data_IF_112919988291
#
_entry.id   IF_112919988291
#
_cell.length_a   1.000
_cell.length_b   1.000
_cell.length_c   1.000
_cell.angle_alpha   90.00
_cell.angle_beta   90.00
_cell.angle_gamma   90.00
#
_symmetry.space_group_name_H-M   'P 1'
#
loop_
_entity.id
_entity.type
_entity.pdbx_description
1 polymer ?
#
# COMPACT_ATOMS: atom_id res chain seq x y z
N UNK A 1 26.41 71.05 19.87
CA UNK A 1 27.09 71.67 21.23
C UNK A 1 27.12 70.19 22.16
N UNK A 2 28.86 70.61 23.16
CA UNK A 2 29.27 69.38 23.96
C UNK A 2 29.13 67.60 23.64
N UNK A 3 30.03 67.37 23.08
CA UNK A 3 31.40 66.79 23.32
C UNK A 3 30.75 66.03 24.68
N UNK A 4 31.77 64.31 24.35
CA UNK A 4 32.50 63.87 25.55
C UNK A 4 32.96 62.65 24.64
N UNK A 5 34.26 62.69 24.28
CA UNK A 5 34.98 61.98 25.11
C UNK A 5 34.94 60.32 25.04
N UNK A 6 36.07 59.32 24.53
CA UNK A 6 37.56 59.47 24.47
C UNK A 6 37.42 57.94 25.65
N UNK A 7 38.01 56.93 25.07
CA UNK A 7 39.27 56.69 25.09
C UNK A 7 40.08 55.65 24.77
N UNK A 8 41.17 55.83 24.03
CA UNK A 8 42.26 54.65 24.11
C UNK A 8 41.58 53.10 24.07
N UNK A 9 42.33 51.92 23.61
CA UNK A 9 44.03 52.27 23.25
C UNK A 9 44.42 51.37 21.84
N UNK A 10 45.52 51.87 21.54
CA UNK A 10 46.93 50.90 21.15
C UNK A 10 46.91 49.23 21.19
N UNK A 11 47.29 48.99 20.07
CA UNK A 11 48.35 48.88 18.87
C UNK A 11 49.47 47.77 18.88
N UNK A 12 50.14 48.28 17.56
CA UNK A 12 51.26 47.62 17.46
C UNK A 12 51.45 45.96 16.95
N UNK A 13 51.55 45.81 15.52
CA UNK A 13 52.79 45.82 15.31
C UNK A 13 52.91 44.08 15.33
N UNK A 14 53.49 42.81 14.55
CA UNK A 14 54.37 42.96 13.36
C UNK A 14 54.49 42.02 12.75
N UNK A 15 54.65 41.30 11.52
CA UNK A 15 55.46 40.52 11.09
C UNK A 15 54.61 38.69 11.31
N UNK A 16 55.07 37.95 10.77
CA UNK A 16 55.75 37.35 9.01
C UNK A 16 56.07 35.95 8.72
N UNK A 17 55.58 35.82 7.49
CA UNK A 17 55.58 35.04 6.64
C UNK A 17 55.23 32.93 7.16
N UNK A 18 54.78 32.80 6.93
CA UNK A 18 55.02 31.47 6.23
C UNK A 18 54.00 30.13 6.29
N UNK A 19 53.72 29.58 5.03
CA UNK A 19 53.50 28.35 4.95
C UNK A 19 51.85 27.78 5.03
N UNK A 20 51.18 27.75 4.39
CA UNK A 20 51.01 26.47 3.41
C UNK A 20 49.68 25.34 4.64
N UNK A 21 48.48 25.68 4.38
CA UNK A 21 47.66 24.29 4.43
C UNK A 21 47.16 23.63 5.45
N UNK A 22 45.77 23.69 5.62
CA UNK A 22 44.92 23.15 6.16
C UNK A 22 44.43 23.66 7.59
N UNK A 23 42.94 23.47 7.89
CA UNK A 23 42.26 23.22 8.95
C UNK A 23 40.92 23.65 8.70
N UNK A 24 40.10 22.91 8.41
CA UNK A 24 38.80 23.27 8.95
C UNK A 24 38.75 24.13 10.20
N UNK A 25 37.14 24.93 9.86
CA UNK A 25 36.17 25.08 10.84
C UNK A 25 35.07 26.04 10.42
N UNK A 26 34.00 25.18 10.28
CA UNK A 26 32.70 25.10 10.60
C UNK A 26 32.64 26.15 11.50
N UNK A 27 31.06 27.34 10.85
CA UNK A 27 30.65 27.40 11.92
C UNK A 27 29.55 28.54 11.58
N UNK A 28 28.19 28.47 10.73
CA UNK A 28 27.02 27.65 11.36
C UNK A 28 26.53 28.65 12.14
N UNK A 29 25.31 29.43 11.06
CA UNK A 29 23.97 29.97 11.51
C UNK A 29 23.32 29.79 10.12
N UNK A 30 22.42 29.29 9.89
CA UNK A 30 20.76 28.68 10.68
C UNK A 30 20.58 27.46 10.45
N UNK A 31 19.49 26.72 11.38
CA UNK A 31 19.61 25.70 11.49
C UNK A 31 18.03 24.88 10.48
N UNK A 32 18.52 23.50 10.52
CA UNK A 32 18.20 22.20 10.57
C UNK A 32 16.18 22.05 9.72
N UNK A 33 16.14 21.81 8.42
CA UNK A 33 15.22 20.44 8.42
C UNK A 33 16.25 19.29 7.58
N UNK A 34 16.78 18.55 8.08
CA UNK A 34 17.23 17.61 7.77
C UNK A 34 15.84 16.24 7.90
N UNK A 35 15.72 15.56 6.77
CA UNK A 35 15.01 14.64 7.39
C UNK A 35 14.63 13.68 5.63
N UNK A 36 15.19 12.83 5.35
CA UNK A 36 15.05 11.81 4.34
C UNK A 36 14.57 12.04 2.95
N UNK A 37 15.87 12.34 2.44
CA UNK A 37 15.90 12.29 0.54
C UNK A 37 15.68 10.74 0.30
N UNK A 38 14.73 10.15 0.27
CA UNK A 38 14.67 8.54 -0.18
C UNK A 38 15.34 8.62 -1.87
N UNK A 39 16.19 7.92 -1.34
CA UNK A 39 16.43 7.57 -2.79
C UNK A 39 16.00 6.70 -3.32
N UNK A 40 14.60 6.71 -4.01
CA UNK A 40 13.84 5.95 -4.89
C UNK A 40 15.02 5.03 -5.87
N UNK A 41 15.41 4.02 -5.66
CA UNK A 41 16.30 3.39 -6.85
C UNK A 41 14.96 2.11 -7.43
N UNK A 42 14.67 3.08 -8.88
CA UNK A 42 13.74 2.38 -9.28
C UNK A 42 14.55 1.58 -10.25
N UNK A 43 14.91 0.27 -10.03
CA UNK A 43 15.69 -0.97 -10.62
C UNK A 43 14.81 -1.19 -11.68
N UNK A 44 14.86 -0.90 -12.59
CA UNK A 44 14.78 -1.75 -13.90
C UNK A 44 15.77 -2.03 -14.86
N UNK A 45 15.27 -3.88 -14.67
CA UNK A 45 15.62 -5.03 -15.39
C UNK A 45 15.58 -6.55 -15.00
N UNK A 46 15.05 -7.38 -15.86
CA UNK A 46 13.75 -8.33 -15.57
C UNK A 46 14.98 -9.39 -14.78
N UNK A 47 14.37 -9.78 -13.78
CA UNK A 47 14.38 -11.43 -13.90
C UNK A 47 13.21 -11.53 -12.52
N UNK A 48 12.15 -12.37 -12.70
CA UNK A 48 11.15 -12.88 -11.68
C UNK A 48 11.17 -12.74 -10.28
N UNK A 49 10.86 -11.36 -9.81
CA UNK A 49 10.13 -10.80 -8.58
C UNK A 49 9.01 -10.30 -8.88
N UNK A 50 8.06 -11.23 -9.31
CA UNK A 50 6.87 -10.77 -9.51
C UNK A 50 6.15 -10.15 -8.02
N UNK A 51 6.17 -8.55 -8.26
CA UNK A 51 5.68 -7.98 -7.37
C UNK A 51 3.86 -8.33 -6.94
N UNK A 52 3.17 -8.91 -6.05
CA UNK A 52 2.27 -9.37 -5.88
C UNK A 52 1.20 -8.21 -5.89
N UNK A 53 0.89 -7.85 -7.06
CA UNK A 53 -0.06 -6.20 -7.67
C UNK A 53 -1.51 -6.87 -6.79
N UNK A 54 -1.68 -5.77 -5.89
CA UNK A 54 -3.16 -5.93 -4.89
C UNK A 54 -3.81 -4.59 -5.33
N UNK A 55 -5.02 -4.85 -5.30
CA UNK A 55 -5.97 -5.99 -5.34
C UNK A 55 -5.91 -7.20 -6.63
N UNK A 56 -5.66 -8.17 -6.93
CA UNK A 56 -5.84 -9.39 -8.36
C UNK A 56 -6.91 -8.47 -9.17
N UNK A 57 -6.31 -8.04 -10.56
CA UNK A 57 -7.47 -7.42 -11.35
C UNK A 57 -8.14 -8.72 -12.22
N UNK A 58 -9.71 -8.33 -12.31
CA UNK A 58 -10.39 -9.26 -13.04
C UNK A 58 -9.82 -10.35 -13.70
N UNK A 59 -8.78 -9.72 -14.64
CA UNK A 59 -8.14 -10.63 -16.20
C UNK A 59 -7.25 -11.85 -15.32
N UNK A 60 -7.15 -11.73 -14.36
CA UNK A 60 -6.09 -12.52 -13.46
C UNK A 60 -6.83 -13.64 -12.30
N UNK A 61 -8.22 -13.23 -11.95
CA UNK A 61 -8.79 -13.65 -11.18
C UNK A 61 -9.67 -15.47 -11.83
N UNK A 62 -8.51 -16.18 -11.93
CA UNK A 62 -8.75 -17.45 -13.03
C UNK A 62 -8.28 -19.04 -12.10
N UNK A 63 -9.43 -19.53 -12.15
CA UNK A 63 -8.58 -21.07 -11.53
C UNK A 63 -9.33 -21.69 -10.85
N UNK A 64 -9.45 -22.87 -10.21
CA UNK A 64 -10.25 -23.79 -9.68
C UNK A 64 -11.44 -22.94 -8.27
N UNK A 65 -9.88 -22.06 -7.29
CA UNK A 65 -10.59 -21.34 -6.04
C UNK A 65 -11.42 -19.89 -6.59
N UNK A 66 -10.96 -18.93 -7.38
CA UNK A 66 -11.47 -18.31 -8.18
C UNK A 66 -13.00 -18.51 -8.53
N UNK A 67 -13.10 -19.52 -9.33
CA UNK A 67 -14.26 -20.25 -9.81
C UNK A 67 -15.47 -20.87 -8.81
N UNK A 68 -14.58 -21.24 -7.84
CA UNK A 68 -16.09 -21.69 -6.74
C UNK A 68 -16.15 -20.54 -6.17
N UNK A 69 -15.23 -19.69 -5.68
CA UNK A 69 -15.70 -18.17 -4.87
C UNK A 69 -16.91 -17.60 -5.72
N UNK A 70 -16.56 -17.28 -7.09
CA UNK A 70 -17.84 -16.74 -8.20
C UNK A 70 -19.17 -17.73 -7.96
N UNK A 71 -19.11 -18.54 -7.16
CA UNK A 71 -20.36 -19.32 -6.74
C UNK A 71 -21.16 -18.78 -5.97
N UNK A 72 -20.42 -18.07 -4.64
CA UNK A 72 -20.60 -17.37 -3.39
C UNK A 72 -21.16 -15.95 -4.20
N UNK A 73 -22.62 -15.76 -4.13
CA UNK A 73 -23.67 -14.16 -4.80
C UNK A 73 -23.95 -13.81 -3.47
N UNK A 74 -23.35 -12.35 -3.79
CA UNK A 74 -24.03 -11.15 -2.82
C UNK A 74 -25.63 -11.50 -3.08
N UNK A 75 -26.22 -11.76 -1.59
CA UNK A 75 -27.78 -11.50 -1.61
C UNK A 75 -28.76 -10.37 -2.23
N UNK A 76 -28.01 -9.15 -1.72
CA UNK A 76 -28.50 -7.80 -2.69
C UNK A 76 -28.49 -7.83 -4.25
N UNK A 77 -27.18 -8.06 -4.72
CA UNK A 77 -27.08 -7.97 -6.52
C UNK A 77 -26.97 -9.42 -7.23
N UNK A 78 -27.13 -10.52 -6.49
CA UNK A 78 -27.40 -11.85 -6.99
C UNK A 78 -26.34 -11.70 -8.28
N UNK A 79 -24.98 -11.48 -7.87
CA UNK A 79 -23.94 -11.36 -8.45
C UNK A 79 -22.97 -12.45 -8.07
N UNK A 80 -21.77 -13.14 -8.77
CA UNK A 80 -20.90 -13.77 -7.72
C UNK A 80 -19.93 -12.66 -7.45
N UNK A 81 -19.24 -12.94 -6.06
CA UNK A 81 -18.61 -11.97 -5.70
C UNK A 81 -16.88 -11.48 -6.23
N UNK A 82 -16.41 -12.70 -6.73
CA UNK A 82 -15.60 -12.23 -7.36
C UNK A 82 -15.51 -12.11 -8.80
N UNK A 83 -16.87 -11.93 -9.36
CA UNK A 83 -16.68 -10.97 -10.69
C UNK A 83 -17.55 -9.68 -10.40
N UNK A 84 -18.23 -9.47 -9.15
CA UNK A 84 -18.40 -8.56 -8.24
C UNK A 84 -17.20 -7.45 -7.87
N UNK A 85 -16.33 -8.25 -7.44
CA UNK A 85 -14.74 -7.77 -7.23
C UNK A 85 -14.84 -7.42 -5.89
N UNK A 86 -14.96 -8.48 -5.06
CA UNK A 86 -15.09 -8.25 -3.49
C UNK A 86 -14.07 -8.97 -3.45
N UNK A 87 -13.55 -9.71 -4.00
CA UNK A 87 -12.27 -10.81 -3.55
C UNK A 87 -11.16 -10.06 -4.32
N UNK A 88 -10.50 -9.59 -3.03
CA UNK A 88 -8.76 -8.93 -3.58
C UNK A 88 -7.88 -9.96 -3.75
N UNK A 89 -7.59 -11.02 -3.33
CA UNK A 89 -6.54 -12.21 -3.74
C UNK A 89 -7.40 -13.23 -2.50
N UNK A 90 -6.55 -14.67 -3.45
CA UNK A 90 -6.71 -15.94 -2.82
C UNK A 90 -5.55 -16.76 -2.31
N UNK A 91 -4.88 -16.83 -1.42
CA UNK A 91 -3.49 -17.62 -1.08
C UNK A 91 -4.29 -18.96 -0.63
N UNK A 92 -3.10 -20.06 -0.80
CA UNK A 92 -3.58 -21.50 -0.31
C UNK A 92 -2.23 -22.03 0.31
N UNK A 93 -1.77 -21.90 1.39
CA UNK A 93 -0.64 -22.22 2.38
C UNK A 93 -0.79 -23.12 3.73
N UNK A 94 -0.17 -24.30 3.38
CA UNK A 94 -0.21 -25.65 4.70
C UNK A 94 -1.27 -25.93 4.45
N UNK A 95 -2.70 -25.90 3.66
CA UNK A 95 -3.59 -26.71 3.45
C UNK A 95 -5.14 -25.62 3.92
N UNK A 96 -4.66 -24.37 4.35
CA UNK A 96 -5.21 -23.08 5.30
C UNK A 96 -5.50 -21.77 3.66
N UNK A 97 -6.61 -21.76 3.41
CA UNK A 97 -7.02 -20.78 2.42
C UNK A 97 -7.11 -19.43 2.99
N UNK A 98 -6.46 -18.61 2.52
CA UNK A 98 -6.38 -17.35 2.71
C UNK A 98 -6.96 -16.48 2.28
N UNK A 99 -8.40 -15.71 2.14
CA UNK A 99 -9.23 -14.85 1.27
C UNK A 99 -8.88 -13.82 1.94
N UNK A 100 -8.67 -12.73 0.97
CA UNK A 100 -8.97 -11.66 1.85
C UNK A 100 -9.90 -10.97 0.58
N UNK A 101 -11.19 -10.01 1.44
CA UNK A 101 -11.82 -9.93 0.73
C UNK A 101 -12.66 -8.33 1.17
N UNK A 102 -13.45 -7.56 0.57
CA UNK A 102 -14.31 -6.34 1.03
C UNK A 102 -15.20 -6.53 0.90
N UNK A 103 -16.33 -5.87 1.28
CA UNK A 103 -17.99 -5.63 1.03
C UNK A 103 -18.25 -4.22 0.48
N UNK A 104 -19.13 -4.37 -0.47
CA UNK A 104 -20.00 -3.31 -0.88
C UNK A 104 -20.23 -1.87 -0.14
N UNK A 105 -20.20 -2.01 1.40
CA UNK A 105 -20.40 -1.40 2.48
C UNK A 105 -19.72 -1.37 3.12
N UNK A 106 -19.33 -0.57 4.32
CA UNK A 106 -19.53 -0.80 5.76
C UNK A 106 -20.02 -1.36 6.96
N UNK A 107 -20.00 -2.42 7.63
CA UNK A 107 -21.08 -2.79 8.81
C UNK A 107 -21.95 -3.55 7.94
N UNK A 108 -22.14 -4.17 6.50
CA UNK A 108 -23.34 -4.72 5.69
C UNK A 108 -24.15 -5.93 6.99
N UNK A 109 -25.18 -5.75 6.90
CA UNK A 109 -25.56 -7.07 8.14
C UNK A 109 -25.37 -7.99 7.37
N UNK A 110 -25.44 -8.63 6.27
CA UNK A 110 -24.68 -9.95 5.60
C UNK A 110 -23.40 -10.21 5.05
N UNK A 111 -22.54 -9.25 5.63
CA UNK A 111 -21.62 -9.44 5.59
C UNK A 111 -20.85 -10.75 6.11
N UNK A 112 -21.18 -11.27 7.74
CA UNK A 112 -21.06 -12.91 7.95
C UNK A 112 -21.27 -13.91 6.85
N UNK A 113 -22.62 -13.44 6.93
CA UNK A 113 -23.14 -14.29 5.63
C UNK A 113 -22.84 -15.07 4.11
N UNK A 114 -21.97 -13.51 3.52
CA UNK A 114 -21.12 -14.31 2.48
C UNK A 114 -19.57 -14.51 2.78
N UNK A 115 -19.08 -14.68 3.85
CA UNK A 115 -17.96 -15.28 4.51
C UNK A 115 -18.19 -16.28 4.99
N UNK A 116 -19.58 -16.65 5.30
CA UNK A 116 -19.88 -18.19 6.08
C UNK A 116 -19.60 -19.28 4.47
N UNK A 117 -20.49 -18.27 3.36
CA UNK A 117 -20.67 -19.39 2.29
C UNK A 117 -19.31 -19.44 1.31
N UNK A 118 -18.85 -18.20 1.80
CA UNK A 118 -17.04 -18.40 1.40
C UNK A 118 -16.41 -19.52 1.77
N UNK A 119 -16.39 -19.57 3.15
CA UNK A 119 -15.94 -20.99 3.90
C UNK A 119 -16.27 -22.30 3.12
N UNK A 120 -18.14 -22.20 3.32
CA UNK A 120 -18.05 -23.16 2.98
C UNK A 120 -17.87 -24.04 1.91
N UNK A 121 -18.12 -22.89 0.46
CA UNK A 121 -17.62 -23.50 -0.85
C UNK A 121 -16.24 -24.01 -0.80
N UNK A 122 -15.10 -23.11 -0.17
CA UNK A 122 -14.28 -23.23 -0.26
C UNK A 122 -13.37 -25.16 1.11
N UNK A 123 -14.77 -25.14 1.60
CA UNK A 123 -14.33 -26.41 2.26
C UNK A 123 -14.72 -27.68 1.85
N UNK A 124 -15.25 -27.49 0.17
CA UNK A 124 -15.50 -28.30 -0.19
C UNK A 124 -14.31 -29.16 -0.79
N UNK A 125 -13.08 -28.04 -0.71
CA UNK A 125 -11.81 -28.83 -1.32
C UNK A 125 -10.99 -29.79 -0.31
N UNK A 126 -10.88 -31.29 -0.64
CA UNK A 126 -10.31 -31.52 0.09
C UNK A 126 -8.99 -31.61 0.81
N UNK A 127 -8.22 -30.27 -0.28
CA UNK A 127 -6.80 -30.08 0.59
C UNK A 127 -6.98 -28.68 1.15
N UNK A 128 -8.46 -28.68 1.23
CA UNK A 128 -8.21 -27.08 2.19
C UNK A 128 -8.94 -28.04 3.74
N UNK A 129 -8.20 -27.41 4.98
CA UNK A 129 -8.21 -27.95 6.03
C UNK A 129 -8.95 -26.72 6.55
N UNK A 130 -9.06 -25.51 6.54
CA UNK A 130 -9.02 -24.76 7.28
C UNK A 130 -9.35 -23.35 6.81
N UNK A 131 -10.21 -21.94 6.40
CA UNK A 131 -10.69 -21.09 5.83
C UNK A 131 -10.65 -19.68 6.33
N UNK A 132 -9.45 -18.76 6.35
CA UNK A 132 -9.30 -17.72 7.06
C UNK A 132 -9.38 -16.62 6.08
N UNK A 133 -10.66 -16.01 6.99
CA UNK A 133 -11.44 -15.14 5.48
C UNK A 133 -11.13 -13.42 6.03
N UNK A 134 -9.87 -12.57 5.49
CA UNK A 134 -9.50 -11.66 5.88
C UNK A 134 -10.23 -10.51 5.12
N UNK A 135 -11.49 -9.64 6.37
CA UNK A 135 -11.84 -8.85 5.68
C UNK A 135 -11.26 -7.13 5.61
N UNK A 136 -10.92 -6.54 4.82
CA UNK A 136 -10.28 -5.55 4.41
C UNK A 136 -11.00 -4.62 3.88
N UNK A 137 -10.69 -3.00 4.12
CA UNK A 137 -11.71 -1.85 4.09
C UNK A 137 -10.47 -1.01 2.95
N UNK A 138 -9.70 -1.65 3.17
CA UNK A 138 -8.39 -0.99 2.33
C UNK A 138 -7.68 -1.50 1.13
N UNK A 139 -7.59 -1.06 -0.72
CA UNK A 139 -8.24 0.03 -0.87
C UNK A 139 -10.03 -0.36 -0.83
N UNK A 140 -10.45 0.49 -0.63
CA UNK A 140 -12.35 0.96 -0.82
C UNK A 140 -13.08 0.04 -2.34
N UNK A 141 -13.68 -0.64 -2.23
CA UNK A 141 -14.53 -1.18 -3.08
C UNK A 141 -14.84 -0.38 -3.65
N UNK A 142 -14.81 -0.32 -5.29
CA UNK A 142 -15.68 0.54 -6.22
C UNK A 142 -16.48 -0.37 -7.41
N UNK A 143 -17.51 0.10 -8.14
CA UNK A 143 -18.01 -0.55 -9.27
C UNK A 143 -16.51 -0.64 -10.57
N UNK A 144 -15.50 -0.26 -10.62
CA UNK A 144 -14.62 0.34 -11.76
C UNK A 144 -13.75 -1.37 -11.40
N UNK A 145 -13.78 -2.32 -10.40
CA UNK A 145 -13.38 -3.83 -9.58
C UNK A 145 -14.16 -4.74 -10.17
N UNK A 146 -15.47 -4.71 -11.07
CA UNK A 146 -16.55 -5.38 -11.54
C UNK A 146 -15.82 -5.93 -12.74
N UNK A 147 -15.82 -7.45 -13.09
CA UNK A 147 -15.87 -7.44 -14.21
C UNK A 147 -16.33 -7.06 -15.10
N UNK A 148 -15.99 -6.59 -16.75
CA UNK A 148 -16.85 -6.18 -17.33
C UNK A 148 -18.19 -6.34 -17.87
N UNK A 149 -18.36 -7.65 -17.86
CA UNK A 149 -19.65 -8.08 -18.36
C UNK A 149 -20.83 -7.93 -16.86
N UNK A 150 -20.54 -8.04 -15.92
CA UNK A 150 -21.31 -7.36 -14.58
C UNK A 150 -21.05 -6.07 -14.57
N UNK A 151 -20.07 -5.43 -14.74
CA UNK A 151 -20.39 -3.51 -14.89
C UNK A 151 -21.66 -3.41 -16.22
N UNK A 152 -21.24 -4.17 -17.62
CA UNK A 152 -22.20 -4.16 -18.31
C UNK A 152 -23.58 -4.43 -17.74
N UNK A 153 -23.70 -5.30 -17.12
CA UNK A 153 -24.97 -6.33 -16.85
C UNK A 153 -25.89 -5.43 -15.85
N UNK A 154 -25.36 -4.67 -14.90
CA UNK A 154 -26.00 -4.00 -14.00
C UNK A 154 -25.73 -2.40 -14.36
N UNK A 155 -25.20 -1.83 -15.01
CA UNK A 155 -24.74 0.16 -15.65
C UNK A 155 -25.25 -0.24 -16.97
N UNK A 156 -25.13 -0.98 -17.60
CA UNK A 156 -25.31 -0.99 -19.00
C UNK A 156 -24.32 0.09 -19.75
N UNK A 157 -23.01 0.00 -18.94
CA UNK A 157 -21.65 0.71 -19.89
C UNK A 157 -20.51 -0.27 -19.91
#
# INVERSE_FOLDING_TARGET
MKKQVGNKNRGEEKGDKDKIKNKDKIKNKDKIKNKNKIKIKIKTKGDDNKVKRWPVVASERKGRYWEALNLVEDPEMMVGIVDLGLVYDVEIKDGIAYVTMTLTSLGCPLGPQIMGDVQKELMNFSEIKDVDVNLVWNPAWSPEMMSEDVRYLLWGV
#
